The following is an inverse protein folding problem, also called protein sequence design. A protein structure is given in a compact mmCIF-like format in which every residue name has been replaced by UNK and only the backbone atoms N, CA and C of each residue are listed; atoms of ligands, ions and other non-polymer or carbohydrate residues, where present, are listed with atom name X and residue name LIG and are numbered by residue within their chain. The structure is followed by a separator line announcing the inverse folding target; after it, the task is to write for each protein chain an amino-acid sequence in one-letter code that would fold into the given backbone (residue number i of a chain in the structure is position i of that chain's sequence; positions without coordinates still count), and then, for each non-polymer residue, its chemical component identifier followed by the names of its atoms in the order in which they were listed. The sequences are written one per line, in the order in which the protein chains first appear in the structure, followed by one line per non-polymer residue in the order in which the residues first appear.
data_IF_594292121725
#
_entry.id   IF_594292121725
#
_cell.length_a   1.000
_cell.length_b   1.000
_cell.length_c   1.000
_cell.angle_alpha   90.00
_cell.angle_beta   90.00
_cell.angle_gamma   90.00
#
_symmetry.space_group_name_H-M   'P 1'
#
loop_
_entity.id
_entity.type
_entity.pdbx_description
1 polymer ?
#
# COMPACT_ATOMS: atom_id res chain seq x y z
N UNK A 1 -1.08 -11.99 -18.32
CA UNK A 1 -2.74 -12.21 -18.53
C UNK A 1 -2.75 -12.91 -20.27
N UNK A 2 -2.22 -12.23 -21.14
CA UNK A 2 -1.90 -13.15 -22.58
C UNK A 2 -1.63 -14.34 -22.28
N UNK A 3 -0.67 -15.04 -21.21
CA UNK A 3 -0.59 -16.35 -21.39
C UNK A 3 -1.27 -17.10 -21.04
N UNK A 4 -2.19 -16.46 -20.18
CA UNK A 4 -3.32 -17.33 -19.20
C UNK A 4 -4.37 -17.23 -20.39
N UNK A 5 -4.41 -16.03 -20.99
CA UNK A 5 -5.91 -16.04 -22.06
C UNK A 5 -5.69 -17.17 -23.31
N UNK A 6 -4.80 -17.56 -23.61
CA UNK A 6 -3.99 -18.30 -24.73
C UNK A 6 -4.18 -19.90 -24.41
N UNK A 7 -4.29 -20.28 -22.70
CA UNK A 7 -4.36 -21.58 -22.28
C UNK A 7 -6.08 -21.54 -22.21
N UNK A 8 -6.70 -20.42 -21.97
CA UNK A 8 -8.30 -20.62 -21.64
C UNK A 8 -9.46 -20.99 -23.20
N UNK A 9 -8.70 -19.64 -24.41
CA UNK A 9 -9.30 -20.13 -25.62
C UNK A 9 -8.26 -20.24 -26.80
N UNK A 10 -8.64 -21.33 -26.77
CA UNK A 10 -7.94 -22.30 -28.05
C UNK A 10 -8.23 -21.88 -29.51
N UNK A 11 -9.10 -20.97 -29.60
CA UNK A 11 -9.76 -20.32 -30.84
C UNK A 11 -9.55 -19.25 -31.26
N UNK A 12 -9.14 -18.62 -32.31
CA UNK A 12 -8.48 -17.81 -32.25
C UNK A 12 -9.64 -16.22 -32.78
N UNK A 13 -10.46 -16.93 -32.83
CA UNK A 13 -11.69 -15.36 -32.71
C UNK A 13 -12.59 -15.38 -31.33
N UNK A 14 -12.29 -16.21 -30.30
CA UNK A 14 -12.90 -16.22 -28.87
C UNK A 14 -10.96 -15.92 -28.14
N UNK A 15 -9.90 -15.66 -28.70
CA UNK A 15 -9.11 -15.23 -28.19
C UNK A 15 -8.84 -13.85 -28.30
N UNK A 16 -9.40 -13.44 -29.57
CA UNK A 16 -9.43 -11.58 -29.97
C UNK A 16 -10.71 -11.24 -29.14
N UNK A 17 -11.67 -12.11 -29.03
CA UNK A 17 -12.56 -11.42 -28.55
C UNK A 17 -12.50 -11.07 -26.88
N UNK A 18 -11.51 -12.03 -26.10
CA UNK A 18 -11.21 -11.97 -24.79
C UNK A 18 -10.23 -10.90 -24.88
N UNK A 19 -9.28 -10.65 -25.61
CA UNK A 19 -7.95 -9.84 -25.49
C UNK A 19 -8.92 -8.24 -25.57
N UNK A 20 -9.85 -8.21 -26.32
CA UNK A 20 -10.28 -6.82 -26.40
C UNK A 20 -10.89 -6.31 -25.01
N UNK A 21 -11.50 -7.46 -24.33
CA UNK A 21 -11.95 -7.01 -23.26
C UNK A 21 -10.84 -6.55 -21.90
N UNK A 22 -9.85 -6.11 -22.46
CA UNK A 22 -8.26 -5.80 -21.63
C UNK A 22 -7.59 -4.52 -22.69
N UNK A 23 -8.07 -3.95 -23.60
CA UNK A 23 -7.44 -3.05 -24.16
C UNK A 23 -7.53 -1.38 -23.49
N UNK A 24 -8.39 -1.60 -22.48
CA UNK A 24 -8.87 -0.61 -21.45
C UNK A 24 -7.50 -0.64 -20.72
N UNK A 25 -6.75 0.59 -20.05
CA UNK A 25 -5.86 0.50 -18.76
C UNK A 25 -6.48 0.28 -17.89
N UNK A 26 -6.95 -0.08 -16.99
CA UNK A 26 -7.06 -0.40 -15.44
C UNK A 26 -5.78 0.05 -14.35
N UNK A 27 -6.16 1.24 -13.87
CA UNK A 27 -4.94 1.63 -12.47
C UNK A 27 -5.37 0.73 -11.29
N UNK A 28 -4.63 -0.04 -10.36
CA UNK A 28 -4.94 -0.71 -9.37
C UNK A 28 -3.42 -0.86 -8.46
N UNK A 29 -3.53 -1.06 -7.10
CA UNK A 29 -2.70 -0.80 -6.28
C UNK A 29 -1.76 -1.97 -6.56
N UNK A 30 -0.32 -1.91 -6.96
CA UNK A 30 0.77 -2.64 -7.59
C UNK A 30 0.63 -4.44 -6.35
N UNK A 31 0.32 -3.98 -5.27
CA UNK A 31 0.12 -5.72 -4.84
C UNK A 31 -0.75 -6.57 -4.43
N UNK A 32 -1.79 -5.37 -4.96
CA UNK A 32 -3.23 -6.25 -5.48
C UNK A 32 -2.90 -6.26 -7.28
N UNK A 33 -2.46 -5.95 -7.87
CA UNK A 33 -2.50 -6.37 -9.53
C UNK A 33 -2.37 -7.91 -9.56
N UNK A 34 -1.19 -8.76 -8.94
CA UNK A 34 -1.88 -10.01 -9.00
C UNK A 34 -2.92 -10.79 -8.94
N UNK A 35 -3.19 -11.13 -7.67
CA UNK A 35 -4.70 -11.24 -7.02
C UNK A 35 -5.59 -10.97 -8.44
N UNK A 36 -5.96 -9.18 -8.63
CA UNK A 36 -6.62 -9.05 -9.85
C UNK A 36 -6.65 -9.84 -11.07
N UNK A 37 -5.42 -10.02 -11.50
CA UNK A 37 -5.02 -11.30 -12.36
C UNK A 37 -5.30 -12.36 -12.31
N UNK A 38 -5.58 -12.95 -11.12
CA UNK A 38 -5.52 -14.38 -10.90
C UNK A 38 -7.46 -14.18 -11.00
N UNK A 39 -7.95 -13.41 -10.58
CA UNK A 39 -9.58 -13.26 -10.35
C UNK A 39 -10.10 -13.37 -11.89
N UNK A 40 -9.47 -12.18 -12.53
CA UNK A 40 -9.89 -11.90 -13.94
C UNK A 40 -9.93 -13.23 -14.57
N UNK A 41 -8.93 -13.94 -14.65
CA UNK A 41 -8.40 -15.50 -15.32
C UNK A 41 -9.67 -16.21 -14.75
N UNK A 42 -10.10 -15.91 -13.71
CA UNK A 42 -10.95 -17.15 -13.10
C UNK A 42 -12.09 -17.07 -13.39
N UNK A 43 -12.60 -15.46 -13.99
CA UNK A 43 -13.82 -15.36 -14.58
C UNK A 43 -13.55 -15.50 -16.09
N UNK A 44 -12.48 -15.11 -16.45
CA UNK A 44 -12.33 -15.74 -18.03
C UNK A 44 -12.69 -16.87 -18.86
N UNK A 45 -12.25 -17.88 -17.19
CA UNK A 45 -12.31 -19.97 -17.63
C UNK A 45 -13.79 -19.92 -17.34
N UNK A 46 -14.83 -19.19 -16.56
CA UNK A 46 -15.89 -19.51 -16.59
C UNK A 46 -16.80 -18.88 -18.13
N UNK A 47 -16.23 -17.49 -18.42
CA UNK A 47 -16.62 -17.15 -19.56
C UNK A 47 -16.83 -18.56 -20.78
N UNK A 48 -15.34 -18.71 -20.72
CA UNK A 48 -15.31 -20.20 -21.58
C UNK A 48 -15.54 -20.91 -21.43
N UNK A 49 -15.82 -21.74 -20.70
CA UNK A 49 -17.05 -22.84 -20.32
C UNK A 49 -18.59 -22.20 -20.39
N UNK A 50 -19.20 -20.84 -21.10
CA UNK A 50 -20.22 -20.64 -21.19
C UNK A 50 -21.15 -20.11 -19.44
N UNK A 51 -20.57 -20.51 -18.43
CA UNK A 51 -20.95 -19.63 -16.94
C UNK A 51 -21.63 -18.93 -16.73
N UNK A 52 -20.66 -18.33 -17.36
CA UNK A 52 -20.70 -16.83 -17.09
C UNK A 52 -20.77 -16.01 -18.42
N UNK A 53 -21.89 -14.85 -18.49
CA UNK A 53 -22.00 -13.44 -19.96
C UNK A 53 -20.87 -13.29 -19.96
N UNK A 54 -20.63 -12.82 -20.82
CA UNK A 54 -19.34 -12.13 -21.30
C UNK A 54 -19.33 -10.50 -21.01
N UNK A 55 -20.93 -9.98 -21.13
CA UNK A 55 -21.05 -8.83 -20.89
C UNK A 55 -20.68 -7.92 -19.73
N UNK A 56 -21.38 -9.28 -18.32
CA UNK A 56 -20.98 -8.67 -17.00
C UNK A 56 -19.55 -8.53 -16.49
N UNK A 57 -18.53 -8.80 -17.34
CA UNK A 57 -17.56 -9.12 -17.46
C UNK A 57 -16.55 -7.74 -17.43
N UNK A 58 -17.22 -6.70 -17.98
CA UNK A 58 -16.24 -4.92 -17.82
C UNK A 58 -17.04 -4.69 -16.28
N UNK A 59 -18.03 -4.97 -15.88
CA UNK A 59 -18.50 -3.90 -14.86
C UNK A 59 -17.94 -4.98 -13.61
N UNK A 60 -17.64 -6.13 -13.18
CA UNK A 60 -16.96 -6.93 -12.68
C UNK A 60 -15.38 -5.90 -12.39
N UNK A 61 -14.86 -6.26 -13.57
CA UNK A 61 -13.43 -5.34 -13.35
C UNK A 61 -13.23 -4.00 -13.38
N UNK A 62 -14.25 -3.18 -13.78
CA UNK A 62 -14.41 -1.83 -13.14
C UNK A 62 -14.43 -2.04 -11.67
N UNK A 63 -15.42 -2.76 -11.20
CA UNK A 63 -15.64 -2.08 -9.61
C UNK A 63 -14.79 -2.89 -8.61
N UNK A 64 -13.70 -4.09 -9.10
CA UNK A 64 -12.99 -5.13 -8.70
C UNK A 64 -11.93 -4.39 -8.77
N UNK A 65 -11.42 -3.64 -9.72
CA UNK A 65 -10.16 -2.37 -9.91
C UNK A 65 -10.14 -1.67 -9.06
N UNK A 66 -11.18 -0.63 -8.84
CA UNK A 66 -11.55 0.83 -8.12
C UNK A 66 -11.54 0.08 -6.96
N UNK A 67 -11.96 -1.38 -6.14
CA UNK A 67 -11.85 -1.56 -4.74
C UNK A 67 -10.95 -1.81 -4.20
N UNK A 68 -10.28 -2.14 -5.32
CA UNK A 68 -8.91 -2.57 -4.72
C UNK A 68 -7.69 -1.78 -5.24
N UNK A 69 -7.70 -0.72 -5.96
CA UNK A 69 -7.08 0.55 -5.66
C UNK A 69 -7.20 1.52 -4.60
N UNK A 70 -8.64 1.29 -3.59
CA UNK A 70 -8.87 2.31 -2.98
C UNK A 70 -8.32 1.62 -1.34
N UNK A 71 -8.45 0.15 -1.68
CA UNK A 71 -7.98 -0.44 -0.45
C UNK A 71 -6.77 -0.81 -0.22
N UNK A 72 -5.85 -1.15 -1.17
CA UNK A 72 -4.10 -0.99 -1.23
C UNK A 72 -4.08 0.71 -1.17
N UNK A 73 -4.17 1.38 -1.20
CA UNK A 73 -3.79 3.03 -1.02
C UNK A 73 -4.02 3.30 0.35
N UNK A 74 -4.99 2.72 0.78
CA UNK A 74 -5.18 3.13 2.41
C UNK A 74 -4.22 2.38 2.84
N UNK A 75 -4.62 0.94 2.84
CA UNK A 75 -3.85 -0.32 3.97
C UNK A 75 -2.20 -0.71 3.71
N UNK A 76 -1.55 -0.48 1.87
CA UNK A 76 -0.29 -0.23 1.28
C UNK A 76 0.49 0.54 1.85
N UNK A 77 -0.35 1.86 0.89
CA UNK A 77 0.30 3.03 1.32
C UNK A 77 -0.20 3.96 2.50
N UNK A 78 -0.99 3.98 2.31
CA UNK A 78 -1.60 4.80 4.09
C UNK A 78 -1.09 4.32 5.31
N UNK A 79 -0.78 3.18 5.79
CA UNK A 79 -0.66 2.03 6.81
C UNK A 79 0.87 1.61 6.65
N UNK A 80 0.84 0.36 5.91
CA UNK A 80 2.33 -0.46 6.15
C UNK A 80 3.03 0.01 5.79
N UNK A 81 3.30 0.67 4.70
CA UNK A 81 4.63 0.79 4.12
C UNK A 81 4.88 2.44 5.18
N UNK A 82 4.03 3.34 5.79
CA UNK A 82 4.43 3.99 6.74
C UNK A 82 5.62 3.29 7.75
N UNK A 83 4.68 2.16 8.43
CA UNK A 83 5.62 1.49 9.46
C UNK A 83 6.99 1.06 8.94
N UNK A 84 6.44 0.27 7.93
CA UNK A 84 7.69 -0.51 7.26
C UNK A 84 8.99 0.84 7.25
N UNK A 85 9.15 1.53 6.50
CA UNK A 85 10.02 3.10 6.66
C UNK A 85 10.36 3.45 7.73
N UNK A 86 9.15 3.71 8.90
CA UNK A 86 10.10 4.29 9.98
C UNK A 86 10.66 3.22 10.91
N UNK A 87 9.97 2.18 10.88
CA UNK A 87 10.97 1.24 11.77
C UNK A 87 12.32 0.70 11.20
N UNK A 88 12.92 1.14 9.95
CA UNK A 88 13.99 0.82 8.89
C UNK A 88 15.13 1.98 9.45
N UNK A 89 13.94 3.14 9.04
CA UNK A 89 15.18 4.01 9.92
C UNK A 89 15.22 4.50 10.73
N UNK A 90 14.27 4.22 12.15
CA UNK A 90 14.50 4.17 13.27
C UNK A 90 16.01 3.34 13.54
N UNK A 91 15.71 2.11 13.36
CA UNK A 91 17.22 0.55 13.08
C UNK A 91 18.52 1.77 12.84
N UNK A 92 18.66 2.56 11.22
CA UNK A 92 19.33 2.79 11.36
C UNK A 92 19.88 3.94 11.82
N UNK A 93 19.24 4.78 12.17
CA UNK A 93 19.82 5.59 13.08
C UNK A 93 20.50 5.33 14.39
N UNK A 94 19.85 4.03 15.00
CA UNK A 94 20.75 3.28 16.03
C UNK A 94 21.39 2.88 15.47
N UNK A 95 22.23 2.46 14.59
CA UNK A 95 23.65 2.09 14.11
C UNK A 95 23.41 0.19 13.95
N UNK A 96 21.74 -0.06 14.40
CA UNK A 96 21.87 -1.29 13.59
C UNK A 96 21.36 -1.83 12.34
N UNK A 97 22.58 -1.40 11.79
CA UNK A 97 22.45 -1.71 10.08
C UNK A 97 22.15 -3.06 9.68
N UNK A 98 22.66 -3.98 10.73
CA UNK A 98 22.54 -5.28 10.31
C UNK A 98 20.83 -5.94 10.20
N UNK A 99 20.45 -5.12 11.35
CA UNK A 99 18.86 -5.75 11.88
C UNK A 99 17.76 -4.90 10.67
N UNK A 100 18.26 -4.09 10.22
CA UNK A 100 18.10 -3.10 9.15
C UNK A 100 17.89 -3.74 7.91
N UNK A 101 19.17 -4.09 7.27
CA UNK A 101 19.06 -5.11 6.17
C UNK A 101 18.35 -6.54 6.39
N UNK A 102 17.97 -7.13 7.76
CA UNK A 102 17.06 -7.95 7.68
C UNK A 102 15.85 -7.64 7.50
N UNK A 103 15.84 -6.81 7.94
CA UNK A 103 14.11 -6.65 8.09
C UNK A 103 13.76 -6.01 6.75
N UNK A 104 14.48 -5.37 5.90
CA UNK A 104 14.49 -5.38 4.35
C UNK A 104 14.35 -7.01 3.95
N UNK A 105 14.91 -7.49 3.71
CA UNK A 105 15.14 -9.05 3.14
C UNK A 105 13.80 -9.77 3.75
N UNK A 106 13.63 -9.43 4.95
CA UNK A 106 12.30 -10.60 5.25
C UNK A 106 11.08 -9.98 4.67
N UNK A 107 10.37 -8.19 5.15
CA UNK A 107 10.01 -7.76 4.78
C UNK A 107 9.34 -7.85 2.65
N UNK A 108 10.38 -7.71 2.51
CA UNK A 108 10.63 -7.79 0.33
C UNK A 108 10.16 -9.96 0.17
N UNK A 109 10.86 -10.61 0.58
CA UNK A 109 10.32 -12.14 0.54
C UNK A 109 8.95 -11.68 1.31
N UNK A 110 8.74 -11.51 2.25
CA UNK A 110 6.52 -11.92 3.00
C UNK A 110 6.53 -10.66 1.69
N UNK A 111 6.46 -9.72 1.40
CA UNK A 111 5.41 -9.13 0.41
C UNK A 111 5.68 -9.84 -1.30
N UNK A 112 6.23 -10.64 -1.53
CA UNK A 112 6.39 -11.49 -2.98
C UNK A 112 5.72 -12.80 -2.61
N UNK A 113 6.29 -13.19 -1.44
CA UNK A 113 4.96 -14.41 -0.84
C UNK A 113 3.41 -14.11 -0.93
N UNK A 114 3.23 -13.35 -0.38
CA UNK A 114 1.47 -12.39 -0.70
C UNK A 114 1.08 -11.77 -1.54
N UNK A 115 2.10 -11.60 -2.48
CA UNK A 115 1.80 -11.38 -4.40
C UNK A 115 1.47 -12.66 -4.90
N UNK A 116 2.06 -14.03 -5.08
CA UNK A 116 2.10 -15.15 -5.20
C UNK A 116 0.88 -15.47 -4.70
N UNK A 117 0.50 -16.19 -3.20
CA UNK A 117 -0.59 -16.71 -2.62
C UNK A 117 -2.01 -15.68 -3.01
N UNK A 118 -1.85 -14.49 -3.32
CA UNK A 118 -3.42 -13.41 -3.73
C UNK A 118 -3.66 -14.14 -5.06
N UNK A 119 -2.30 -14.20 -5.63
CA UNK A 119 -2.47 -14.57 -7.39
C UNK A 119 -3.34 -16.11 -7.54
N UNK A 120 -3.21 -17.11 -6.86
CA UNK A 120 -3.17 -18.42 -6.87
C UNK A 120 -4.61 -18.22 -5.72
N UNK A 121 -5.01 -17.93 -4.80
CA UNK A 121 -5.96 -17.73 -4.06
C UNK A 121 -7.30 -17.07 -5.09
N UNK A 122 -6.89 -15.79 -6.10
CA UNK A 122 -8.00 -15.17 -6.89
C UNK A 122 -8.12 -16.09 -7.94
N UNK A 123 -7.00 -16.83 -8.68
CA UNK A 123 -7.32 -17.70 -9.27
C UNK A 123 -8.17 -18.77 -9.44
N UNK A 124 -7.83 -20.10 -7.92
CA UNK A 124 -8.60 -21.18 -7.74
C UNK A 124 -10.23 -20.20 -6.72
N UNK A 125 -10.01 -19.51 -6.13
CA UNK A 125 -11.68 -19.11 -5.78
C UNK A 125 -12.07 -18.11 -5.98
N UNK A 126 -12.24 -17.42 -6.86
CA UNK A 126 -12.38 -16.32 -7.52
C UNK A 126 -13.35 -15.62 -6.25
N UNK A 127 -14.56 -15.47 -6.46
CA UNK A 127 -15.63 -14.50 -5.94
C UNK A 127 -15.13 -15.66 -4.13
N UNK A 128 -15.61 -16.46 -4.03
CA UNK A 128 -15.35 -16.76 -2.77
C UNK A 128 -13.64 -16.20 -1.91
N UNK A 129 -13.01 -16.19 -2.33
CA UNK A 129 -11.46 -15.45 -1.83
C UNK A 129 -11.96 -14.16 -1.95
N UNK A 130 -12.35 -13.15 -2.52
CA UNK A 130 -13.13 -11.73 -2.00
C UNK A 130 -14.07 -12.09 -1.03
N UNK A 131 -14.90 -12.72 -0.83
CA UNK A 131 -15.85 -12.59 0.69
C UNK A 131 -14.64 -12.77 1.91
N UNK A 132 -13.85 -13.48 1.73
CA UNK A 132 -12.75 -13.98 2.54
C UNK A 132 -12.15 -13.11 2.89
N UNK A 133 -11.53 -12.24 2.02
CA UNK A 133 -10.80 -11.05 2.24
C UNK A 133 -11.21 -9.73 2.80
N UNK A 134 -12.75 -9.71 2.48
CA UNK A 134 -13.74 -8.75 3.27
C UNK A 134 -13.65 -8.83 4.91
N UNK A 135 -13.91 -10.01 5.11
CA UNK A 135 -13.80 -10.61 6.79
C UNK A 135 -12.82 -9.84 7.10
N UNK A 136 -11.32 -10.17 6.67
CA UNK A 136 -10.14 -9.88 7.13
C UNK A 136 -9.72 -7.95 7.87
N UNK A 137 -11.00 -7.25 7.54
CA UNK A 137 -11.23 -6.12 7.84
C UNK A 137 -9.61 -5.24 7.52
N UNK A 138 -9.48 -5.16 6.58
CA UNK A 138 -8.16 -4.79 6.46
C UNK A 138 -8.37 -3.04 6.60
N UNK A 139 -9.22 -2.22 6.70
CA UNK A 139 -9.13 -1.03 6.88
C UNK A 139 -9.09 -0.83 7.98
N UNK A 140 -9.53 -1.48 9.08
CA UNK A 140 -9.76 -1.59 10.43
C UNK A 140 -7.91 -1.93 11.33
N UNK A 141 -7.36 -2.86 10.07
CA UNK A 141 -6.22 -3.21 10.46
C UNK A 141 -5.01 -1.65 9.99
N UNK A 142 -5.32 -1.17 8.58
CA UNK A 142 -4.79 -0.21 8.46
C UNK A 142 -4.53 1.18 9.42
N UNK A 143 -6.52 1.48 10.29
CA UNK A 143 -6.44 2.28 11.50
C UNK A 143 -5.40 1.76 12.46
N UNK A 144 -5.43 0.57 13.16
CA UNK A 144 -4.69 0.08 13.33
C UNK A 144 -3.48 0.63 13.96
N UNK A 145 -2.41 -0.08 12.33
CA UNK A 145 -1.44 0.60 12.07
C UNK A 145 -1.13 2.14 11.83
N UNK A 146 -2.09 2.35 11.47
CA UNK A 146 -1.67 4.28 11.91
C UNK A 146 -1.72 4.65 13.33
N UNK A 147 -2.17 3.57 14.66
CA UNK A 147 -1.84 4.09 15.68
C UNK A 147 -0.64 4.31 16.09
N UNK A 148 0.02 2.50 15.59
CA UNK A 148 1.36 2.43 15.67
C UNK A 148 2.35 3.13 14.98
N UNK A 149 2.12 3.95 13.95
CA UNK A 149 2.82 4.77 13.09
C UNK A 149 3.28 5.65 14.23
N UNK A 150 1.93 6.35 14.71
CA UNK A 150 1.94 7.76 15.77
C UNK A 150 3.21 7.18 16.72
N UNK A 151 2.45 6.04 17.05
CA UNK A 151 4.09 5.71 18.22
C UNK A 151 5.22 5.75 17.47
N UNK A 152 5.67 4.81 16.69
CA UNK A 152 7.11 4.86 15.67
C UNK A 152 7.52 6.42 15.67
N UNK A 153 6.45 7.22 14.90
CA UNK A 153 7.27 8.53 14.93
C UNK A 153 6.99 9.59 16.14
N UNK A 154 6.77 9.10 17.43
CA UNK A 154 7.19 9.61 19.01
C UNK A 154 8.79 8.93 18.68
N UNK A 155 9.12 7.74 18.57
CA UNK A 155 9.93 6.91 19.01
C UNK A 155 11.40 7.63 17.98
N UNK A 156 11.09 7.70 16.49
CA UNK A 156 11.76 8.08 15.62
C UNK A 156 12.40 9.90 16.06
N UNK A 157 11.21 10.46 16.73
CA UNK A 157 11.22 12.31 17.20
C UNK A 157 12.47 11.53 18.41
N UNK A 158 11.90 11.10 19.12
CA UNK A 158 13.18 11.00 20.50
C UNK A 158 14.18 10.39 20.65
N UNK A 159 15.03 9.62 19.03
CA UNK A 159 16.02 9.23 19.07
C UNK A 159 16.98 10.25 18.40
N UNK A 160 16.09 11.16 17.40
CA UNK A 160 16.77 11.99 16.73
C UNK A 160 16.87 13.26 17.49
N UNK A 161 16.52 13.47 18.06
CA UNK A 161 15.90 14.81 19.08
C UNK A 161 17.69 15.28 19.85
N UNK A 162 18.30 16.39 19.07
CA UNK A 162 19.73 16.38 20.17
C UNK A 162 19.92 16.67 21.18
N UNK A 163 18.66 16.82 22.12
CA UNK A 163 19.06 17.23 23.26
C UNK A 163 18.19 16.32 24.34
N UNK A 164 18.49 15.06 24.12
CA UNK A 164 17.97 13.62 24.93
C UNK A 164 17.56 14.09 26.52
N UNK A 165 18.48 14.49 27.23
CA UNK A 165 19.23 15.21 28.51
C UNK A 165 17.60 16.25 29.24
N UNK A 166 17.38 16.78 27.85
CA UNK A 166 16.56 18.32 28.47
C UNK A 166 15.09 17.56 28.47
N UNK A 167 14.40 17.32 28.80
CA UNK A 167 12.75 16.72 28.74
C UNK A 167 11.80 17.71 28.89
N UNK A 168 12.10 18.77 29.03
CA UNK A 168 11.28 20.40 28.88
C UNK A 168 11.27 20.41 27.62
N UNK A 169 12.34 20.40 27.06
CA UNK A 169 13.03 21.06 25.26
C UNK A 169 12.06 19.63 24.45
N UNK A 170 12.30 18.49 24.89
CA UNK A 170 11.66 17.47 24.34
C UNK A 170 10.24 17.22 24.28
N UNK A 171 9.57 18.29 25.23
CA UNK A 171 8.23 18.15 25.43
C UNK A 171 7.55 19.02 24.91
N UNK A 172 8.55 20.61 24.87
CA UNK A 172 8.00 22.07 24.60
C UNK A 172 8.06 21.69 22.78
N UNK A 173 9.27 20.81 22.09
CA UNK A 173 9.49 20.98 20.28
C UNK A 173 8.04 19.84 20.28
N UNK A 174 8.12 18.45 21.06
CA UNK A 174 6.81 18.10 20.44
C UNK A 174 5.67 18.37 20.60
N UNK A 175 5.24 19.34 21.33
CA UNK A 175 3.72 20.35 21.35
C UNK A 175 4.12 21.16 20.14
N UNK A 176 4.88 21.92 20.30
CA UNK A 176 5.42 22.63 18.98
C UNK A 176 4.58 21.72 17.11
N UNK A 177 5.66 20.74 17.35
CA UNK A 177 5.40 19.60 16.00
C UNK A 177 4.05 19.42 15.94
N UNK A 178 3.42 19.12 17.17
CA UNK A 178 2.07 18.11 17.17
C UNK A 178 1.44 19.27 16.46
N UNK A 179 1.17 21.11 17.43
CA UNK A 179 0.40 22.07 16.81
C UNK A 179 0.56 22.19 15.75
N UNK A 180 1.16 22.02 14.76
CA UNK A 180 1.97 22.29 13.55
C UNK A 180 1.31 21.16 12.47
N UNK A 181 2.13 19.39 12.82
CA UNK A 181 0.71 19.06 12.25
C UNK A 181 -0.89 18.88 12.09
N UNK A 182 -1.13 19.70 13.58
CA UNK A 182 -2.89 19.65 13.50
C UNK A 182 -3.35 20.68 12.63
N UNK A 183 -2.35 21.84 12.34
CA UNK A 183 -2.75 22.88 11.87
C UNK A 183 -3.16 22.80 10.46
N UNK A 184 -1.77 22.08 9.86
CA UNK A 184 -1.34 21.26 8.46
C UNK A 184 -3.05 20.29 8.14
N UNK A 185 -2.79 19.38 9.23
CA UNK A 185 -4.37 18.31 8.67
C UNK A 185 -5.57 19.20 9.11
N UNK A 186 -5.89 20.61 9.44
CA UNK A 186 -7.14 20.94 9.48
C UNK A 186 -6.98 22.29 8.24
N UNK A 187 -5.87 22.01 7.24
CA UNK A 187 -6.13 23.22 5.99
C UNK A 187 -5.46 23.79 6.75
N UNK A 188 -5.18 24.88 7.36
CA UNK A 188 -5.14 26.15 8.13
C UNK A 188 -3.87 26.68 7.98
N UNK A 189 -2.84 25.91 7.57
CA UNK A 189 -1.56 26.20 6.67
C UNK A 189 -1.00 25.15 5.70
N UNK A 190 -0.74 25.81 4.30
CA UNK A 190 -0.55 24.43 3.26
C UNK A 190 0.79 24.07 3.92
N UNK A 191 1.11 22.62 3.75
CA UNK A 191 1.94 22.01 4.22
C UNK A 191 2.95 22.29 3.77
N UNK A 192 3.16 23.00 2.77
CA UNK A 192 4.69 23.28 1.72
C UNK A 192 5.39 24.42 2.04
N UNK A 193 4.72 25.25 3.09
CA UNK A 193 5.15 26.45 4.16
C UNK A 193 6.02 25.68 5.09
N UNK A 194 5.29 24.89 5.36
CA UNK A 194 5.71 24.15 6.44
C UNK A 194 6.92 23.96 6.13
N UNK A 195 7.04 22.95 4.96
CA UNK A 195 8.19 22.36 4.62
C UNK A 195 9.66 23.45 4.54
N UNK A 196 9.05 24.38 3.30
CA UNK A 196 9.75 25.68 3.09
C UNK A 196 10.41 26.37 4.70
N UNK A 197 9.21 26.58 5.86
CA UNK A 197 10.05 26.99 6.78
C UNK A 197 11.57 25.77 7.71
N UNK A 198 10.79 24.81 7.38
CA UNK A 198 11.62 24.09 7.88
C UNK A 198 13.25 23.89 6.95
N UNK A 199 12.77 23.86 6.21
CA UNK A 199 14.30 23.93 5.28
C UNK A 199 15.06 25.18 5.26
N UNK A 200 14.53 26.11 5.39
CA UNK A 200 15.01 27.41 5.78
C UNK A 200 15.80 27.45 6.67
N UNK A 201 15.24 27.23 8.32
CA UNK A 201 15.59 27.13 8.93
C UNK A 201 17.31 26.26 9.64
N UNK A 202 16.86 25.01 8.85
CA UNK A 202 17.91 24.23 8.59
C UNK A 202 19.46 25.07 7.99
N UNK A 203 18.91 25.64 6.72
CA UNK A 203 19.65 26.35 5.81
C UNK A 203 20.85 27.52 6.61
N UNK A 204 19.82 28.37 7.99
CA UNK A 204 20.30 29.28 8.65
C UNK A 204 21.11 28.40 9.56
N UNK A 205 20.78 27.47 10.58
CA UNK A 205 21.62 26.88 11.43
C UNK A 205 22.65 25.97 11.03
N UNK A 206 22.75 25.87 9.63
CA UNK A 206 23.99 25.05 9.25
C UNK A 206 25.27 25.99 8.57
N UNK A 207 24.77 27.68 8.17
CA UNK A 207 25.59 28.46 7.99
C UNK A 207 26.46 29.10 9.16
N UNK A 208 25.86 28.98 10.43
CA UNK A 208 26.36 29.34 11.77
C UNK A 208 27.42 28.15 12.46
#
# INVERSE_FOLDING_TARGET
MDPGLKMLYPDLDDLTAARKRYLGTYNTHPYWTPLLVGYFLFLEARIAQKLLPSESFQDVKKTATYTFSALGDSFFGGSLMVSWSLICIILLVLGATGAAAIWLMVSLVALQAIKLSTFWLGWRKGLTFLKQLKRLDLIGWGQRIKLVNALLLVLFWYVVFPFTSNWLAFGASTIVVAGLAWTVSRRLLPRELVILGAIGAWLMWSAF
#
